data_IF_868425369271
#
_entry.id   IF_868425369271
#
_cell.length_a   1.000
_cell.length_b   1.000
_cell.length_c   1.000
_cell.angle_alpha   90.00
_cell.angle_beta   90.00
_cell.angle_gamma   90.00
#
_symmetry.space_group_name_H-M   'P 1'
#
loop_
_entity.id
_entity.type
_entity.pdbx_description
1 polymer ?
#
# COMPACT_ATOMS: atom_id res chain seq x y z
N UNK A 1 -11.15 -18.60 4.05
CA UNK A 1 -9.93 -17.52 3.81
C UNK A 1 -10.00 -16.82 2.60
N UNK A 2 -10.02 -15.82 3.27
CA UNK A 2 -10.43 -14.24 2.52
C UNK A 2 -9.09 -13.89 1.21
N UNK A 3 -9.32 -13.92 0.33
CA UNK A 3 -8.19 -13.66 -0.92
C UNK A 3 -7.94 -12.67 -0.46
N UNK A 4 -6.50 -12.01 -0.86
CA UNK A 4 -5.78 -10.74 -0.52
C UNK A 4 -6.43 -9.72 -1.64
N UNK A 5 -6.43 -8.60 -1.76
CA UNK A 5 -6.57 -7.64 -2.42
C UNK A 5 -6.16 -6.94 -3.25
N UNK A 6 -5.76 -6.76 -4.62
CA UNK A 6 -4.57 -6.72 -4.99
C UNK A 6 -5.19 -5.01 -6.41
N UNK A 7 -4.09 -4.41 -6.15
CA UNK A 7 -4.41 -2.82 -6.86
C UNK A 7 -2.71 -2.42 -7.29
N UNK A 8 -2.60 -2.36 -9.00
CA UNK A 8 -1.93 -2.35 -9.50
C UNK A 8 -1.58 -0.22 -9.34
N UNK A 9 -0.52 0.08 -9.35
CA UNK A 9 -0.39 1.93 -9.20
C UNK A 9 -0.67 2.01 -10.42
N UNK A 10 -0.50 1.37 -11.63
CA UNK A 10 -0.28 2.09 -13.15
C UNK A 10 -1.28 1.03 -13.99
N UNK A 11 -2.35 1.47 -14.29
CA UNK A 11 -3.26 0.91 -14.98
C UNK A 11 -2.78 0.55 -16.21
N UNK A 12 -1.90 1.44 -16.67
CA UNK A 12 -1.28 0.95 -18.25
C UNK A 12 -0.14 -0.42 -18.46
N UNK A 13 0.15 -1.30 -17.05
CA UNK A 13 1.06 -2.05 -17.58
C UNK A 13 1.12 -2.59 -16.40
N UNK A 14 1.18 -4.24 -16.10
CA UNK A 14 1.91 -4.70 -14.98
C UNK A 14 3.28 -4.50 -14.49
N UNK A 15 3.82 -4.14 -15.07
CA UNK A 15 5.08 -3.70 -14.24
C UNK A 15 5.43 -3.03 -13.38
N UNK A 16 4.41 -2.04 -13.09
CA UNK A 16 4.92 -1.09 -11.97
C UNK A 16 4.13 -1.75 -10.49
N UNK A 17 4.47 -0.68 -9.22
CA UNK A 17 4.48 -1.27 -7.99
C UNK A 17 2.87 -1.39 -7.66
N UNK A 18 2.51 -2.02 -6.43
CA UNK A 18 1.51 -2.91 -6.41
C UNK A 18 0.83 -1.98 -4.47
N UNK A 19 -0.51 -2.05 -4.43
CA UNK A 19 -0.86 -2.13 -3.26
C UNK A 19 -1.52 -3.20 -3.04
N UNK A 20 -1.27 -4.25 -2.07
CA UNK A 20 -2.14 -5.74 -1.80
C UNK A 20 -2.39 -6.02 -0.56
N UNK A 21 -3.25 -6.18 0.24
CA UNK A 21 -3.98 -5.89 1.04
C UNK A 21 -4.67 -7.12 1.54
N UNK A 22 -4.00 -7.64 2.17
CA UNK A 22 -4.47 -9.22 2.99
C UNK A 22 -4.98 -9.13 4.57
N UNK A 23 -6.59 -8.97 4.22
CA UNK A 23 -7.09 -8.88 5.55
C UNK A 23 -7.24 -9.96 6.80
N UNK A 24 -6.42 -10.78 5.95
CA UNK A 24 -6.63 -11.99 6.98
C UNK A 24 -5.09 -12.49 8.09
N UNK A 25 -4.01 -11.20 7.71
CA UNK A 25 -2.70 -11.15 8.35
C UNK A 25 -3.15 -9.28 8.96
N UNK A 26 -4.05 -8.43 8.76
CA UNK A 26 -3.97 -7.36 8.88
C UNK A 26 -2.84 -6.66 8.52
N UNK A 27 -2.42 -6.91 7.30
CA UNK A 27 -1.19 -6.26 6.39
C UNK A 27 -1.96 -5.53 5.53
N UNK A 28 -1.20 -4.38 5.23
CA UNK A 28 -0.87 -4.02 3.77
C UNK A 28 0.76 -3.82 2.88
N UNK A 29 0.67 -4.17 1.59
CA UNK A 29 2.23 -4.25 1.31
C UNK A 29 2.46 -2.95 -0.01
N UNK A 30 2.97 -2.85 -0.21
CA UNK A 30 3.23 -1.69 -0.99
C UNK A 30 4.58 -1.39 -1.75
N UNK A 31 4.62 -1.57 -3.02
CA UNK A 31 5.85 -1.43 -3.97
C UNK A 31 6.24 -2.75 -4.79
N UNK A 32 7.11 -2.87 -5.54
CA UNK A 32 7.42 -3.83 -6.52
C UNK A 32 9.03 -4.61 -5.57
N UNK A 33 8.83 -5.66 -6.29
CA UNK A 33 10.54 -6.49 -6.26
C UNK A 33 11.28 -5.93 -5.97
N UNK A 34 11.84 -6.00 -4.25
CA UNK A 34 13.39 -5.71 -4.34
C UNK A 34 13.04 -3.39 -3.61
N UNK A 35 12.36 -3.36 -3.12
CA UNK A 35 11.19 -2.21 -2.53
C UNK A 35 9.87 -2.36 -2.70
N UNK A 36 10.03 -2.98 -0.91
CA UNK A 36 8.99 -3.31 -0.98
C UNK A 36 8.35 -2.84 0.94
N UNK A 37 7.40 -1.91 0.51
CA UNK A 37 6.60 -1.73 2.38
C UNK A 37 5.81 -2.17 2.81
N UNK A 38 6.17 -3.08 4.18
CA UNK A 38 4.95 -3.85 5.09
C UNK A 38 4.53 -3.15 5.80
N UNK A 39 2.79 -2.57 6.54
CA UNK A 39 2.43 -1.68 6.98
C UNK A 39 1.11 -2.74 8.31
N UNK A 40 1.40 -2.94 9.51
CA UNK A 40 0.25 -3.66 10.21
C UNK A 40 -0.82 -2.32 9.88
N UNK A 41 -2.20 -3.04 10.11
CA UNK A 41 -3.35 -2.34 10.44
C UNK A 41 -3.59 -0.83 11.13
N UNK A 42 -2.57 -0.88 11.77
CA UNK A 42 -2.60 0.77 12.38
C UNK A 42 -1.53 1.86 11.50
N UNK A 43 -0.77 1.40 11.15
CA UNK A 43 0.38 1.58 10.60
C UNK A 43 -0.42 2.49 8.42
N UNK A 44 -1.17 1.64 8.34
CA UNK A 44 -2.03 1.65 6.64
C UNK A 44 -3.30 2.48 7.12
N UNK A 45 -3.57 2.70 8.50
CA UNK A 45 -4.44 3.36 9.01
C UNK A 45 -4.22 5.00 8.89
N UNK A 46 -3.05 5.13 9.43
CA UNK A 46 -2.27 6.41 9.96
C UNK A 46 -2.03 7.19 8.27
N UNK A 47 -1.09 6.05 8.03
CA UNK A 47 -0.56 6.65 6.49
C UNK A 47 -1.91 6.74 5.25
N UNK A 48 -3.11 6.40 5.70
CA UNK A 48 -4.60 6.80 5.13
C UNK A 48 -4.84 8.11 5.30
N UNK A 49 -5.11 8.22 6.55
CA UNK A 49 -5.53 9.66 7.21
C UNK A 49 -4.80 10.93 6.96
N UNK A 50 -2.99 10.45 7.24
CA UNK A 50 -2.43 11.56 6.54
C UNK A 50 -2.11 11.85 5.10
N UNK A 51 -2.54 11.17 4.34
CA UNK A 51 -2.73 11.24 2.58
C UNK A 51 -4.08 12.40 2.76
N UNK A 52 -5.05 11.79 3.33
CA UNK A 52 -6.55 12.19 3.18
C UNK A 52 -6.51 13.86 3.69
N UNK A 53 -5.60 14.11 5.07
CA UNK A 53 -5.45 15.35 5.50
C UNK A 53 -4.54 16.35 4.42
N UNK A 54 -3.58 15.70 3.79
CA UNK A 54 -2.38 16.33 2.54
C UNK A 54 -1.11 17.15 3.60
N UNK A 55 -1.17 16.14 4.57
CA UNK A 55 0.11 16.40 5.34
C UNK A 55 1.68 15.51 5.12
N UNK A 56 1.76 14.41 3.96
CA UNK A 56 2.28 13.50 3.96
C UNK A 56 3.29 15.02 2.47
N UNK A 57 4.38 15.44 2.57
CA UNK A 57 5.72 16.51 1.78
C UNK A 57 6.14 15.47 1.20
N UNK A 58 6.96 16.03 -0.19
CA UNK A 58 8.08 15.38 -0.66
C UNK A 58 9.42 15.12 0.50
N UNK A 59 9.86 13.95 0.02
CA UNK A 59 10.98 14.27 0.49
C UNK A 59 12.21 15.49 0.23
N UNK A 60 12.87 16.00 -0.04
CA UNK A 60 13.73 16.88 -0.50
C UNK A 60 15.64 16.49 -0.86
#
# INVERSE_FOLDING_TARGET
>A
MKEPIQVSLCPACGACPEVVVDVAKDEVRIGEDGNLVRLNKEAWNALVEKIKAGELIPLQ
#
